data_IF_401243192730
#
_entry.id   IF_401243192730
#
_cell.length_a   1.000
_cell.length_b   1.000
_cell.length_c   1.000
_cell.angle_alpha   90.00
_cell.angle_beta   90.00
_cell.angle_gamma   90.00
#
_symmetry.space_group_name_H-M   'P 1'
#
loop_
_entity.id
_entity.type
_entity.pdbx_description
1 polymer ?
#
# COMPACT_ATOMS: atom_id res chain seq x y z
N UNK A 1 24.31 -6.40 -18.12
CA UNK A 1 23.56 -5.33 -17.44
C UNK A 1 22.40 -6.31 -17.37
N UNK A 2 22.18 -6.78 -15.37
CA UNK A 2 20.99 -7.62 -15.15
C UNK A 2 20.72 -6.31 -14.31
N UNK A 3 19.10 -6.09 -14.52
CA UNK A 3 18.35 -5.37 -14.30
C UNK A 3 17.72 -5.54 -12.80
N UNK A 4 18.26 -4.44 -11.72
CA UNK A 4 17.74 -4.69 -10.85
C UNK A 4 16.74 -3.93 -11.14
N UNK A 5 15.25 -3.99 -10.44
CA UNK A 5 14.45 -2.85 -9.90
C UNK A 5 13.90 -3.14 -8.82
N UNK A 6 13.55 -2.04 -8.51
CA UNK A 6 12.55 -1.66 -7.06
C UNK A 6 11.12 -1.91 -7.31
N UNK A 7 10.21 -3.19 -6.71
CA UNK A 7 8.83 -3.22 -7.33
C UNK A 7 8.45 -2.71 -5.73
N UNK A 8 7.21 -2.14 -5.75
CA UNK A 8 6.02 -2.20 -5.11
C UNK A 8 4.68 -3.45 -5.31
N UNK A 9 5.35 -4.39 -4.85
CA UNK A 9 4.69 -5.53 -5.01
C UNK A 9 2.78 -5.03 -3.80
N UNK A 10 1.76 -4.98 -5.35
CA UNK A 10 0.86 -5.12 -4.68
C UNK A 10 -0.20 -6.22 -4.22
N UNK A 11 0.33 -6.94 -3.38
CA UNK A 11 -0.57 -8.12 -2.75
C UNK A 11 -1.52 -7.40 -1.60
N UNK A 12 -2.56 -7.99 -1.15
CA UNK A 12 -3.38 -8.08 -0.43
C UNK A 12 -2.33 -8.01 1.44
N UNK A 13 -0.96 -8.52 1.22
CA UNK A 13 -0.16 -8.38 2.30
C UNK A 13 0.97 -7.62 2.26
N UNK A 14 0.67 -6.27 1.19
CA UNK A 14 1.79 -5.32 1.43
C UNK A 14 0.58 -4.03 1.68
N UNK A 15 0.06 -4.05 2.86
CA UNK A 15 -0.69 -3.09 3.65
C UNK A 15 0.14 -1.36 3.86
N UNK A 16 1.15 -2.01 4.18
CA UNK A 16 2.08 -0.56 4.17
C UNK A 16 2.60 0.09 2.73
N UNK A 17 2.18 -0.80 1.92
CA UNK A 17 3.42 -0.19 0.12
C UNK A 17 4.86 0.16 0.37
N UNK A 18 5.18 -0.92 1.20
CA UNK A 18 6.66 -1.21 1.36
C UNK A 18 6.86 -1.41 -0.17
N UNK A 19 8.49 -0.99 0.05
CA UNK A 19 9.21 -1.22 -1.47
C UNK A 19 10.47 -2.37 -0.91
N UNK A 20 10.75 -3.06 -1.72
CA UNK A 20 11.72 -4.54 -1.81
C UNK A 20 12.27 -4.35 -2.83
N UNK A 21 13.61 -4.63 -3.46
CA UNK A 21 14.52 -5.11 -4.00
C UNK A 21 13.78 -6.44 -5.01
N UNK A 22 13.70 -6.25 -6.42
CA UNK A 22 13.40 -7.87 -6.70
C UNK A 22 14.77 -8.08 -8.13
N UNK A 23 15.26 -8.64 -7.46
CA UNK A 23 16.09 -9.22 -8.25
C UNK A 23 15.89 -10.52 -9.86
N UNK A 24 16.43 -10.16 -10.57
CA UNK A 24 15.69 -11.19 -11.64
C UNK A 24 14.13 -11.07 -12.19
N UNK A 25 13.25 -10.39 -11.25
CA UNK A 25 11.92 -10.35 -11.25
C UNK A 25 10.96 -11.82 -11.27
N UNK A 26 11.89 -12.69 -9.65
CA UNK A 26 11.65 -13.47 -9.69
C UNK A 26 10.25 -13.15 -7.80
N UNK A 27 10.49 -12.04 -7.84
CA UNK A 27 9.54 -11.49 -7.11
C UNK A 27 10.57 -11.16 -4.97
N UNK A 28 9.45 -10.28 -4.47
CA UNK A 28 10.15 -9.34 -3.37
C UNK A 28 11.11 -10.35 -2.41
N UNK A 29 10.30 -11.22 -2.70
CA UNK A 29 10.34 -12.36 -1.12
C UNK A 29 11.59 -13.57 -1.83
N UNK A 30 11.84 -13.57 -2.81
CA UNK A 30 13.36 -13.84 -2.87
C UNK A 30 14.71 -12.88 -2.99
N UNK A 31 14.30 -11.89 -2.39
CA UNK A 31 15.73 -11.38 -2.20
C UNK A 31 15.81 -10.55 -0.77
N UNK A 32 16.94 -11.27 -0.49
CA UNK A 32 17.20 -10.59 1.08
C UNK A 32 17.61 -9.38 1.27
N UNK A 33 17.29 -8.46 1.70
CA UNK A 33 17.83 -7.12 2.29
C UNK A 33 18.77 -7.62 3.20
N UNK A 34 19.64 -6.60 3.58
CA UNK A 34 20.39 -7.03 5.04
C UNK A 34 20.72 -4.98 4.96
N UNK A 35 20.98 -4.98 5.95
CA UNK A 35 21.95 -3.07 6.56
C UNK A 35 23.15 -3.86 7.26
N UNK A 36 23.90 -3.29 7.28
CA UNK A 36 25.63 -3.38 7.88
C UNK A 36 25.50 -4.90 7.52
N UNK A 37 24.90 -5.89 7.22
CA UNK A 37 24.98 -7.15 6.65
C UNK A 37 24.23 -8.04 8.09
N UNK A 38 22.97 -7.38 8.72
CA UNK A 38 22.12 -7.21 9.28
C UNK A 38 21.11 -7.82 9.26
N UNK A 39 20.04 -8.75 9.09
CA UNK A 39 18.74 -8.72 8.88
C UNK A 39 17.33 -7.43 9.68
N UNK A 40 17.20 -7.08 8.53
CA UNK A 40 15.72 -6.34 9.36
C UNK A 40 14.98 -6.84 9.87
N UNK A 41 13.73 -6.32 10.36
CA UNK A 41 12.44 -7.36 10.37
C UNK A 41 11.59 -6.66 9.26
N UNK A 42 11.27 -8.12 8.74
CA UNK A 42 9.83 -8.13 7.46
C UNK A 42 8.73 -6.94 7.84
N UNK A 43 8.80 -6.71 6.41
CA UNK A 43 7.66 -5.57 6.80
C UNK A 43 6.57 -6.29 6.10
N UNK A 44 5.11 -6.11 6.78
CA UNK A 44 4.09 -6.43 6.32
C UNK A 44 3.82 -8.39 6.92
N UNK A 45 3.08 -9.04 6.50
CA UNK A 45 2.57 -10.07 6.17
C UNK A 45 3.36 -10.78 4.76
N UNK A 46 3.94 -10.03 3.97
CA UNK A 46 4.78 -10.42 2.55
C UNK A 46 5.98 -11.01 2.93
N UNK A 47 6.81 -10.69 4.23
CA UNK A 47 7.53 -11.69 4.39
C UNK A 47 9.48 -10.79 3.98
N UNK A 48 9.27 -9.79 3.13
CA UNK A 48 10.38 -8.59 2.31
C UNK A 48 10.58 -7.46 3.31
N UNK A 49 11.63 -6.77 3.60
CA UNK A 49 12.50 -5.50 3.72
C UNK A 49 11.99 -4.18 3.05
N UNK A 50 11.45 -3.56 3.87
CA UNK A 50 11.11 -2.23 3.58
C UNK A 50 12.06 -1.30 3.10
N UNK A 51 13.14 -1.30 2.06
CA UNK A 51 14.48 -1.08 1.87
C UNK A 51 13.95 1.06 2.09
N UNK A 52 12.50 1.49 1.51
CA UNK A 52 12.62 2.92 1.46
C UNK A 52 12.67 3.31 2.93
N UNK A 53 12.67 2.24 3.89
CA UNK A 53 13.01 2.93 5.19
C UNK A 53 14.47 3.67 5.63
N UNK A 54 15.68 3.24 4.72
CA UNK A 54 16.68 4.31 4.88
C UNK A 54 16.92 5.37 4.29
N UNK A 55 17.33 6.23 5.00
CA UNK A 55 17.70 7.56 4.84
C UNK A 55 18.20 7.34 3.38
N UNK A 56 18.44 8.40 2.79
CA UNK A 56 19.15 8.37 1.11
C UNK A 56 20.52 8.44 2.28
N UNK A 57 21.02 9.57 2.61
CA UNK A 57 22.08 10.20 3.25
C UNK A 57 22.60 9.05 3.99
N UNK A 58 22.15 7.92 4.11
CA UNK A 58 22.46 7.60 5.79
C UNK A 58 23.61 6.15 4.95
N UNK A 59 23.21 6.05 3.52
CA UNK A 59 24.13 5.17 2.50
C UNK A 59 25.16 5.53 2.51
N UNK A 60 26.17 4.50 2.48
CA UNK A 60 27.64 4.99 2.14
C UNK A 60 27.58 4.07 0.99
N UNK A 61 27.29 2.83 0.51
CA UNK A 61 26.96 1.91 -0.63
C UNK A 61 26.10 0.71 -0.30
N UNK A 62 25.52 -0.15 -1.31
CA UNK A 62 25.09 -0.95 -1.82
C UNK A 62 25.43 -2.15 -2.40
N UNK A 63 25.84 -2.76 -1.77
CA UNK A 63 26.68 -4.51 -2.47
C UNK A 63 25.52 -5.10 -2.67
N UNK A 64 25.77 -5.92 -3.95
CA UNK A 64 24.33 -6.80 -4.95
C UNK A 64 25.33 -8.41 -5.35
N UNK A 65 24.93 -9.60 -4.41
CA UNK A 65 25.33 -10.48 -4.07
C UNK A 65 23.92 -11.38 -5.15
N UNK A 66 24.61 -11.97 -6.81
CA UNK A 66 23.42 -12.41 -7.42
C UNK A 66 23.72 -13.95 -7.42
N UNK A 67 24.59 -14.19 -6.88
CA UNK A 67 24.90 -16.02 -6.82
C UNK A 67 25.60 -16.67 -5.51
N UNK A 68 24.68 -17.99 -5.74
CA UNK A 68 25.23 -18.42 -4.31
C UNK A 68 25.32 -18.43 -3.00
N UNK A 69 24.47 -17.27 -2.71
CA UNK A 69 23.85 -16.35 -1.58
C UNK A 69 23.26 -17.39 -0.48
N UNK A 70 22.33 -18.20 -0.80
CA UNK A 70 21.81 -19.42 -0.17
C UNK A 70 22.40 -20.07 0.90
N UNK A 71 24.03 -20.06 0.37
CA UNK A 71 24.67 -21.25 1.04
C UNK A 71 25.42 -20.62 2.30
N UNK A 72 25.37 -18.97 2.55
CA UNK A 72 26.32 -18.40 3.54
C UNK A 72 24.76 -17.67 4.62
N UNK A 73 23.82 -17.22 3.74
CA UNK A 73 22.95 -16.12 4.25
C UNK A 73 21.48 -16.57 4.65
N UNK A 74 21.68 -18.44 4.05
CA UNK A 74 20.04 -19.16 4.38
C UNK A 74 19.22 -18.77 3.15
N UNK A 75 18.61 -19.83 3.83
CA UNK A 75 17.23 -20.13 2.80
C UNK A 75 16.57 -19.30 1.89
N UNK A 76 16.16 -17.75 2.61
CA UNK A 76 15.71 -16.63 1.56
C UNK A 76 16.41 -16.21 0.81
N UNK A 77 17.41 -16.31 0.49
CA UNK A 77 18.43 -15.61 -0.41
C UNK A 77 18.18 -16.75 -1.57
N UNK A 78 17.31 -16.92 -2.61
CA UNK A 78 16.93 -18.02 -4.03
C UNK A 78 17.47 -16.83 -4.79
N UNK A 79 16.65 -15.66 -4.57
CA UNK A 79 17.50 -14.75 -5.71
C UNK A 79 18.55 -13.74 -5.55
N UNK A 80 18.98 -13.95 -4.45
CA UNK A 80 20.15 -12.94 -4.16
C UNK A 80 20.22 -12.16 -3.29
N UNK A 81 21.58 -11.24 -2.35
CA UNK A 81 21.16 -10.80 -1.16
C UNK A 81 21.63 -9.19 -1.85
N UNK A 82 20.91 -8.26 -1.21
CA UNK A 82 21.25 -7.08 -1.21
C UNK A 82 21.66 -6.17 -0.01
N UNK A 83 22.81 -5.70 0.40
CA UNK A 83 23.30 -5.16 1.64
C UNK A 83 23.70 -3.98 1.15
N UNK A 84 22.73 -2.84 2.17
CA UNK A 84 22.79 -1.52 2.36
C UNK A 84 23.97 -1.19 3.38
N UNK A 85 25.15 -0.72 3.24
CA UNK A 85 26.27 -0.09 3.98
C UNK A 85 26.26 0.93 4.28
N UNK A 86 25.37 1.29 5.83
CA UNK A 86 25.69 2.84 6.34
C UNK A 86 27.01 3.38 6.74
N UNK A 87 26.75 4.52 6.27
CA UNK A 87 27.90 5.62 6.54
C UNK A 87 28.65 5.54 7.96
N UNK A 88 29.87 4.86 8.26
CA UNK A 88 30.40 5.08 8.99
C UNK A 88 31.42 5.94 10.00
N UNK A 89 32.34 6.46 8.76
CA UNK A 89 33.06 7.84 9.16
C UNK A 89 33.01 9.11 8.37
N UNK A 90 31.40 9.61 8.18
CA UNK A 90 31.11 10.68 7.60
C UNK A 90 31.48 11.97 8.96
N UNK A 91 32.25 12.68 8.38
CA UNK A 91 32.62 14.43 9.02
C UNK A 91 32.04 15.14 8.71
N UNK A 92 31.05 16.39 9.17
CA UNK A 92 30.46 16.85 8.63
C UNK A 92 29.35 16.89 8.84
N UNK A 93 28.91 17.91 7.59
CA UNK A 93 26.83 18.22 7.71
C UNK A 93 26.96 18.02 6.08
N UNK A 94 26.35 17.26 5.62
CA UNK A 94 25.29 17.35 4.04
C UNK A 94 24.01 17.27 4.29
N UNK A 95 23.30 18.00 3.62
CA UNK A 95 21.54 17.81 2.90
C UNK A 95 21.41 17.84 1.48
N UNK A 96 20.97 17.29 0.98
CA UNK A 96 19.51 17.10 0.01
C UNK A 96 18.43 17.39 0.08
N UNK A 97 17.91 18.43 -0.77
CA UNK A 97 16.65 18.34 -1.04
C UNK A 97 16.44 17.85 -2.80
N UNK A 98 15.17 17.23 -3.06
CA UNK A 98 14.48 16.93 -4.02
C UNK A 98 13.17 17.29 -4.08
N UNK A 99 12.50 18.13 -5.07
CA UNK A 99 11.36 17.99 -5.62
C UNK A 99 11.32 17.49 -6.92
N UNK A 100 9.74 16.79 -7.10
CA UNK A 100 9.87 16.40 -8.72
C UNK A 100 7.97 16.83 -9.34
N UNK A 101 7.81 17.10 -10.11
CA UNK A 101 6.53 17.45 -10.29
C UNK A 101 5.92 16.96 -11.69
N UNK A 102 4.48 16.48 -11.84
CA UNK A 102 4.25 15.78 -12.82
C UNK A 102 2.74 16.12 -13.12
N UNK A 103 2.22 16.17 -14.28
CA UNK A 103 0.44 16.66 -14.04
C UNK A 103 -0.60 15.23 -12.98
N UNK A 104 -1.15 16.46 -12.21
CA UNK A 104 -2.02 15.70 -10.94
C UNK A 104 -0.72 15.02 -10.10
N UNK A 105 0.61 15.06 -9.86
CA UNK A 105 1.97 14.51 -9.22
C UNK A 105 2.69 15.12 -8.53
N UNK A 106 3.14 15.25 -7.51
CA UNK A 106 4.28 16.21 -6.71
C UNK A 106 4.80 15.03 -5.33
N UNK A 107 6.00 15.09 -5.68
CA UNK A 107 6.82 14.54 -4.69
C UNK A 107 7.86 15.27 -4.19
N UNK A 108 8.34 15.23 -2.74
CA UNK A 108 9.21 16.20 -1.76
C UNK A 108 10.20 15.16 -1.18
N UNK A 109 10.95 15.70 -0.77
CA UNK A 109 12.57 15.01 -0.24
C UNK A 109 13.59 16.10 0.32
N UNK A 110 13.38 15.88 1.91
CA UNK A 110 14.92 16.48 2.35
C UNK A 110 15.60 16.03 2.96
N UNK A 111 16.26 15.44 3.12
CA UNK A 111 17.76 14.03 3.75
C UNK A 111 18.68 15.35 4.10
N UNK A 112 18.98 14.68 5.86
CA UNK A 112 20.20 15.72 6.33
C UNK A 112 20.79 14.75 6.69
N UNK A 113 22.22 14.81 6.71
CA UNK A 113 23.00 13.79 7.66
C UNK A 113 24.05 15.04 8.33
N UNK A 114 24.11 14.31 9.26
CA UNK A 114 25.73 15.19 10.46
C UNK A 114 26.11 13.89 10.96
N UNK A 115 28.05 14.36 10.69
CA UNK A 115 28.67 13.13 11.89
C UNK A 115 30.27 13.88 11.97
N UNK A 116 30.20 13.06 13.19
CA UNK A 116 31.81 13.86 13.67
C UNK A 116 32.62 12.70 14.34
N UNK A 117 34.11 12.96 14.22
CA UNK A 117 34.68 12.39 14.91
C UNK A 117 35.44 12.87 16.23
N UNK A 118 35.75 12.11 17.28
CA UNK A 118 36.47 13.00 18.53
C UNK A 118 37.71 11.59 18.95
N UNK A 119 38.14 12.12 20.33
CA UNK A 119 38.87 11.06 20.76
C UNK A 119 38.05 10.08 21.41
N UNK A 120 38.85 8.84 21.11
CA UNK A 120 38.05 7.62 20.80
C UNK A 120 36.47 7.26 20.77
N UNK A 121 36.32 8.10 19.63
CA UNK A 121 34.89 7.72 18.75
C UNK A 121 34.53 8.24 17.99
N UNK A 122 33.40 7.71 17.11
CA UNK A 122 32.64 9.01 15.89
C UNK A 122 31.17 8.36 15.58
N UNK A 123 30.43 9.19 15.39
CA UNK A 123 29.11 8.95 14.90
C UNK A 123 28.74 9.73 14.07
N UNK A 124 27.61 9.44 13.80
CA UNK A 124 26.46 10.02 12.17
C UNK A 124 25.35 9.63 12.69
N UNK A 125 24.17 10.48 12.32
CA UNK A 125 23.05 10.75 11.92
C UNK A 125 22.46 11.01 10.93
N UNK A 126 21.65 10.25 10.47
CA UNK A 126 21.23 10.72 8.95
C UNK A 126 19.31 10.89 8.87
N UNK A 127 18.73 12.07 8.78
CA UNK A 127 17.90 11.95 8.64
C UNK A 127 16.57 12.44 7.35
N UNK A 128 15.17 11.55 7.16
CA UNK A 128 15.23 11.84 5.54
C UNK A 128 13.49 12.13 5.92
N UNK A 129 13.04 13.28 5.58
CA UNK A 129 11.47 13.49 5.34
C UNK A 129 11.44 13.09 3.74
N UNK A 130 9.95 12.61 3.57
CA UNK A 130 9.51 12.19 2.80
C UNK A 130 8.27 12.60 2.56
N UNK A 131 7.72 13.24 1.51
CA UNK A 131 5.94 12.90 0.67
C UNK A 131 6.01 12.81 -0.67
N UNK A 132 4.59 12.27 -0.56
CA UNK A 132 4.81 12.33 -2.11
C UNK A 132 2.74 12.35 -1.76
N UNK A 133 2.59 13.02 -3.29
CA UNK A 133 1.07 13.42 -3.67
C UNK A 133 0.60 11.62 -3.87
N UNK A 134 -0.92 11.69 -3.87
CA UNK A 134 -1.41 10.75 -4.62
C UNK A 134 -1.31 11.07 -5.97
N UNK A 135 -1.60 10.10 -6.83
CA UNK A 135 -1.80 9.95 -8.54
C UNK A 135 -2.99 9.35 -8.94
N UNK A 136 -3.76 10.46 -9.35
CA UNK A 136 -5.32 10.19 -9.52
C UNK A 136 -5.24 9.37 -10.86
N UNK A 137 -5.85 8.00 -10.70
CA UNK A 137 -6.34 7.41 -12.37
C UNK A 137 -7.42 8.67 -13.25
N UNK A 138 -8.42 8.78 -12.58
CA UNK A 138 -9.31 9.68 -13.21
C UNK A 138 -8.14 10.84 -14.10
N UNK A 139 -7.27 11.54 -13.64
CA UNK A 139 -6.65 12.52 -14.30
C UNK A 139 -5.85 11.56 -15.71
N UNK A 140 -5.88 10.35 -15.58
CA UNK A 140 -5.46 9.49 -17.20
C UNK A 140 -6.23 9.64 -17.90
N UNK A 141 -6.63 9.77 -19.14
CA UNK A 141 -7.40 9.16 -19.96
C UNK A 141 -7.01 8.21 -20.63
N UNK A 142 -5.81 7.53 -20.41
CA UNK A 142 -5.19 6.19 -20.60
C UNK A 142 -5.69 5.41 -19.86
N UNK A 143 -5.71 5.41 -18.58
CA UNK A 143 -6.04 4.69 -17.61
C UNK A 143 -7.61 4.04 -17.25
N UNK A 144 -8.26 3.92 -17.98
CA UNK A 144 -9.76 3.27 -18.28
C UNK A 144 -9.80 1.89 -18.19
N UNK A 145 -11.21 0.96 -17.71
CA UNK A 145 -11.18 -0.43 -17.91
C UNK A 145 -11.93 -0.23 -19.46
N UNK A 146 -12.87 0.67 -19.53
CA UNK A 146 -13.02 0.56 -21.45
C UNK A 146 -12.08 0.47 -22.10
N UNK A 147 -10.84 -0.69 -22.32
CA UNK A 147 -9.90 -0.61 -23.42
C UNK A 147 -10.16 -0.43 -24.97
N UNK A 148 -11.84 -0.50 -25.51
CA UNK A 148 -11.96 -0.63 -26.71
C UNK A 148 -11.71 0.04 -28.31
N UNK A 149 -11.22 1.53 -27.28
CA UNK A 149 -10.27 1.85 -27.79
C UNK A 149 -9.20 1.90 -28.09
N UNK A 150 -8.90 0.41 -27.77
CA UNK A 150 -6.97 0.15 -28.27
C UNK A 150 -6.88 -0.91 -28.81
N UNK A 151 -8.37 -1.63 -29.17
CA UNK A 151 -8.66 -2.77 -29.70
C UNK A 151 -8.66 -3.85 -28.32
N UNK A 152 -8.57 -3.82 -26.71
CA UNK A 152 -9.50 -4.95 -26.29
C UNK A 152 -10.66 -4.82 -25.78
N UNK A 153 -10.94 -5.43 -24.91
CA UNK A 153 -12.42 -5.71 -23.92
C UNK A 153 -12.65 -4.89 -23.10
N UNK A 154 -14.23 -4.51 -23.10
CA UNK A 154 -14.28 -3.37 -21.87
C UNK A 154 -14.61 -4.68 -20.46
N UNK A 155 -13.44 -3.63 -19.76
CA UNK A 155 -13.52 -4.09 -18.37
C UNK A 155 -14.23 -3.58 -17.37
N UNK A 156 -15.40 -2.52 -17.39
CA UNK A 156 -15.55 -1.61 -17.13
C UNK A 156 -16.72 -2.68 -15.98
N UNK A 157 -16.84 -2.50 -14.08
CA UNK A 157 -17.70 -2.88 -13.75
C UNK A 157 -19.25 -3.30 -13.73
N UNK A 158 -20.25 -4.06 -13.89
CA UNK A 158 -21.25 -4.12 -14.37
C UNK A 158 -22.35 -3.62 -13.08
N UNK A 159 -21.02 -3.41 -11.73
CA UNK A 159 -22.39 -2.67 -10.64
C UNK A 159 -22.26 -1.66 -10.35
N UNK A 160 -23.41 -0.86 -10.44
CA UNK A 160 -23.52 0.37 -11.15
C UNK A 160 -24.95 1.43 -9.91
N UNK A 161 -24.44 2.31 -10.34
CA UNK A 161 -25.99 2.97 -9.18
C UNK A 161 -26.22 4.15 -10.50
N UNK A 162 -27.56 3.89 -11.07
CA UNK A 162 -27.95 2.97 -10.97
C UNK A 162 -27.67 1.82 -10.92
N UNK A 163 -28.43 0.31 -10.30
CA UNK A 163 -27.69 -1.14 -10.58
C UNK A 163 -28.69 -1.32 -11.79
N UNK A 164 -27.98 -2.81 -11.77
CA UNK A 164 -28.53 -3.44 -12.88
C UNK A 164 -29.68 -4.84 -12.00
N UNK A 165 -30.83 -5.36 -12.24
CA UNK A 165 -31.02 -6.33 -12.19
C UNK A 165 -30.82 -7.77 -12.38
N UNK A 166 -30.65 -8.75 -12.00
CA UNK A 166 -30.50 -10.02 -12.22
C UNK A 166 -31.39 -10.99 -12.08
N UNK A 167 -31.56 -11.03 -13.23
CA UNK A 167 -33.18 -12.12 -13.43
C UNK A 167 -33.32 -12.93 -14.10
N UNK A 168 -33.17 -14.44 -14.24
CA UNK A 168 -33.45 -15.65 -14.53
C UNK A 168 -32.02 -15.47 -15.69
N UNK A 169 -31.24 -15.69 -15.12
CA UNK A 169 -29.71 -15.44 -16.31
C UNK A 169 -29.52 -14.30 -17.03
N UNK A 170 -30.40 -13.46 -17.07
CA UNK A 170 -30.83 -12.25 -17.37
C UNK A 170 -30.18 -10.86 -16.86
N UNK A 171 -29.64 -10.19 -17.51
CA UNK A 171 -29.50 -8.50 -16.73
C UNK A 171 -30.32 -7.31 -17.62
N UNK A 172 -30.66 -6.83 -16.08
CA UNK A 172 -32.11 -5.69 -16.88
C UNK A 172 -31.18 -4.14 -16.09
N UNK A 173 -30.55 -3.41 -17.38
CA UNK A 173 -30.38 -2.10 -16.53
C UNK A 173 -31.49 -1.33 -15.46
N UNK A 174 -31.04 -1.02 -14.72
CA UNK A 174 -32.56 0.28 -14.62
C UNK A 174 -31.91 1.57 -15.14
N UNK A 175 -33.18 2.71 -15.97
CA UNK A 175 -32.82 3.58 -16.61
C UNK A 175 -32.21 4.60 -15.55
N UNK A 176 -31.34 5.22 -16.03
CA UNK A 176 -30.66 6.89 -15.51
C UNK A 176 -31.66 7.60 -15.49
N UNK A 177 -31.43 8.77 -14.75
CA UNK A 177 -32.06 9.96 -14.42
C UNK A 177 -33.33 10.13 -13.92
N UNK A 178 -33.46 9.16 -12.62
CA UNK A 178 -35.29 8.57 -11.68
C UNK A 178 -34.27 8.22 -10.76
N UNK A 179 -35.09 8.35 -9.39
CA UNK A 179 -35.37 8.10 -8.18
C UNK A 179 -35.52 6.88 -7.56
N UNK A 180 -35.79 5.51 -8.55
CA UNK A 180 -36.03 4.25 -8.48
C UNK A 180 -38.35 4.24 -7.84
N UNK A 181 -38.49 5.82 -7.21
CA UNK A 181 -39.81 5.81 -7.15
C UNK A 181 -40.57 5.28 -8.01
N UNK A 182 -41.90 4.39 -7.59
CA UNK A 182 -42.83 3.38 -8.95
C UNK A 182 -42.14 3.20 -10.49
N UNK A 183 -40.80 2.85 -10.38
CA UNK A 183 -40.27 2.14 -11.03
C UNK A 183 -41.19 0.83 -11.71
N UNK A 184 -41.51 0.76 -12.99
CA UNK A 184 -42.21 -0.64 -13.20
C UNK A 184 -41.65 -1.35 -14.00
N UNK A 185 -41.67 -2.61 -14.02
CA UNK A 185 -40.22 -3.28 -14.71
C UNK A 185 -40.64 -3.25 -16.09
N UNK A 186 -41.94 -2.81 -16.96
CA UNK A 186 -41.63 -3.03 -18.49
C UNK A 186 -40.80 -1.42 -18.83
N UNK A 187 -40.12 -1.10 -17.40
CA UNK A 187 -39.55 0.68 -17.62
C UNK A 187 -37.94 0.00 -18.03
N UNK A 188 -37.36 -1.07 -17.03
CA UNK A 188 -36.11 -1.94 -17.11
C UNK A 188 -35.50 -2.18 -18.80
N UNK A 189 -33.97 -2.02 -19.49
CA UNK A 189 -33.44 -2.12 -20.13
C UNK A 189 -32.74 -3.38 -20.52
N UNK A 190 -33.01 -4.33 -21.79
CA UNK A 190 -31.89 -5.40 -21.61
C UNK A 190 -31.13 -5.22 -22.28
N UNK A 191 -30.21 -6.25 -22.48
CA UNK A 191 -28.96 -6.18 -23.44
C UNK A 191 -28.42 -4.61 -23.32
N UNK A 192 -28.44 -3.84 -21.89
CA UNK A 192 -27.20 -2.80 -22.23
C UNK A 192 -27.41 -2.49 -20.78
N UNK A 193 -26.05 -3.40 -19.86
CA UNK A 193 -26.12 -3.13 -18.34
C UNK A 193 -25.46 -1.27 -18.45
N UNK A 194 -25.80 -1.36 -16.99
CA UNK A 194 -25.63 0.22 -16.56
C UNK A 194 -24.28 -0.22 -16.43
N UNK A 195 -23.09 0.12 -16.07
CA UNK A 195 -21.28 -0.16 -15.78
C UNK A 195 -20.50 1.28 -15.18
N UNK A 196 -19.72 0.96 -14.68
CA UNK A 196 -19.02 1.82 -13.50
C UNK A 196 -17.92 1.73 -14.20
N UNK A 197 -16.85 2.95 -14.19
CA UNK A 197 -15.46 2.80 -14.44
C UNK A 197 -14.86 2.22 -13.08
N UNK A 198 -13.93 0.96 -13.00
CA UNK A 198 -13.76 0.49 -12.17
C UNK A 198 -12.42 1.58 -11.80
N UNK A 199 -11.52 2.49 -12.17
CA UNK A 199 -10.88 3.29 -11.90
C UNK A 199 -11.23 4.66 -11.41
N UNK A 200 -12.60 4.92 -11.34
CA UNK A 200 -12.94 6.26 -11.14
C UNK A 200 -12.87 6.45 -9.22
N UNK A 201 -12.06 7.35 -9.25
CA UNK A 201 -11.16 7.76 -8.42
C UNK A 201 -10.40 7.74 -7.15
N UNK A 202 -10.02 6.12 -8.23
CA UNK A 202 -8.75 5.34 -7.45
C UNK A 202 -7.71 6.31 -7.56
N UNK A 203 -6.39 5.76 -7.07
CA UNK A 203 -5.10 6.14 -6.95
C UNK A 203 -4.16 5.09 -7.70
N UNK A 204 -3.59 5.95 -8.86
CA UNK A 204 -2.76 5.10 -9.18
C UNK A 204 -1.13 4.88 -8.47
N UNK A 205 -1.18 6.10 -7.81
CA UNK A 205 -0.10 6.12 -6.76
C UNK A 205 -0.58 6.80 -5.38
N UNK A 206 -0.58 5.93 -4.17
CA UNK A 206 -0.82 6.48 -2.92
C UNK A 206 -0.15 7.62 -2.23
N UNK A 207 -1.11 8.51 -1.83
CA UNK A 207 -0.40 9.76 -0.75
C UNK A 207 0.51 9.09 -0.07
N UNK A 208 1.47 9.41 -0.03
CA UNK A 208 2.47 8.59 1.37
C UNK A 208 3.35 10.00 1.73
N UNK A 209 3.34 9.42 3.40
CA UNK A 209 4.49 10.48 4.33
C UNK A 209 5.16 9.65 4.69
N UNK A 210 6.77 9.84 4.58
CA UNK A 210 7.30 8.99 5.73
C UNK A 210 8.65 9.58 6.74
N UNK A 211 9.08 9.70 7.58
CA UNK A 211 10.02 10.22 8.11
C UNK A 211 10.70 9.16 8.64
N UNK A 212 12.19 9.33 8.09
CA UNK A 212 13.07 8.20 8.78
C UNK A 212 14.88 8.57 9.23
N UNK A 213 15.25 7.78 9.99
CA UNK A 213 16.68 8.19 10.78
C UNK A 213 17.02 6.93 10.52
N UNK A 214 18.55 7.57 11.07
CA UNK A 214 19.48 5.93 11.09
C UNK A 214 20.32 6.73 11.47
N UNK A 215 21.47 6.32 12.64
CA UNK A 215 22.53 6.66 13.17
C UNK A 215 23.48 5.44 13.40
N UNK A 216 24.41 6.30 13.89
CA UNK A 216 25.70 4.85 14.45
C UNK A 216 26.18 5.95 15.43
N UNK A 217 26.56 5.05 16.52
CA UNK A 217 27.86 5.78 17.47
C UNK A 217 28.62 4.75 18.14
N UNK A 218 29.83 4.88 17.74
CA UNK A 218 31.05 3.90 18.40
C UNK A 218 31.94 4.79 19.14
N UNK A 219 32.51 4.22 20.65
CA UNK A 219 33.35 4.49 21.52
C UNK A 219 34.49 3.54 21.83
N UNK A 220 35.74 3.75 21.67
CA UNK A 220 36.50 3.34 23.22
C UNK A 220 36.31 3.48 24.31
N UNK A 221 35.68 2.32 24.91
CA UNK A 221 35.63 2.80 26.82
C UNK A 221 36.93 2.54 27.28
N UNK A 222 37.54 1.86 27.39
CA UNK A 222 38.88 1.38 27.73
C UNK A 222 39.69 1.08 26.52
N UNK A 223 41.20 1.08 26.15
CA UNK A 223 42.04 0.68 25.44
C UNK A 223 41.97 -0.70 25.30
N UNK A 224 41.15 -1.21 24.05
CA UNK A 224 40.79 -2.03 23.32
C UNK A 224 39.79 -2.69 23.83
N UNK A 225 38.55 -1.87 24.17
CA UNK A 225 36.89 -2.23 24.70
C UNK A 225 36.33 -1.34 23.81
N UNK A 226 35.71 -1.43 22.87
CA UNK A 226 34.86 -0.97 21.87
C UNK A 226 33.41 -0.82 21.97
N UNK A 227 32.17 -0.14 22.31
CA UNK A 227 31.23 -0.12 22.06
C UNK A 227 30.72 0.38 20.79
N UNK A 228 29.64 -0.05 20.27
CA UNK A 228 29.28 0.32 19.00
C UNK A 228 27.60 0.51 19.30
N UNK A 229 26.84 1.06 18.63
CA UNK A 229 25.07 1.19 18.69
C UNK A 229 25.41 1.90 17.15
N UNK A 230 24.41 0.71 16.60
CA UNK A 230 23.74 1.69 15.13
C UNK A 230 22.12 1.11 15.63
N UNK A 231 21.14 1.90 14.25
CA UNK A 231 19.91 1.85 14.33
C UNK A 231 19.45 2.34 13.21
N UNK A 232 17.74 1.52 12.68
CA UNK A 232 17.17 2.54 11.98
C UNK A 232 15.83 2.60 12.80
N UNK A 233 15.06 3.76 12.44
CA UNK A 233 13.48 4.24 12.62
C UNK A 233 12.82 4.74 11.09
N UNK A 234 11.94 4.03 11.28
CA UNK A 234 11.07 4.84 10.29
C UNK A 234 9.64 4.77 10.50
N UNK A 235 9.14 5.63 10.46
CA UNK A 235 7.39 6.06 10.35
C UNK A 235 6.16 6.47 9.17
N UNK A 236 5.59 5.81 8.82
CA UNK A 236 5.18 5.89 7.54
C UNK A 236 3.59 6.49 7.38
N UNK A 237 2.70 7.05 7.11
CA UNK A 237 1.31 7.40 7.00
C UNK A 237 1.38 7.23 5.07
N UNK A 238 0.49 6.19 5.53
CA UNK A 238 -0.04 5.80 3.80
C UNK A 238 -1.58 6.11 3.65
N UNK A 239 -2.06 6.64 2.60
CA UNK A 239 -3.50 6.44 2.24
C UNK A 239 -3.81 6.52 0.42
N UNK A 240 -4.19 5.47 0.27
CA UNK A 240 -4.78 4.63 -0.97
C UNK A 240 -6.20 4.60 -1.39
N UNK A 241 -6.80 5.09 -2.22
CA UNK A 241 -8.22 5.10 -3.01
C UNK A 241 -8.14 3.92 -3.86
N UNK A 242 -8.64 2.72 -3.86
CA UNK A 242 -9.42 2.08 -4.60
C UNK A 242 -10.48 1.67 -5.35
N UNK A 243 -10.85 0.93 -5.97
CA UNK A 243 -12.15 0.65 -6.52
C UNK A 243 -13.31 0.77 -5.08
N UNK A 244 -13.97 1.46 -5.53
CA UNK A 244 -15.36 1.53 -4.79
C UNK A 244 -16.18 0.29 -4.24
N UNK A 245 -16.92 0.47 -3.44
CA UNK A 245 -17.90 -0.71 -2.88
C UNK A 245 -18.21 -1.13 -3.97
N UNK A 246 -18.34 -2.83 -3.77
CA UNK A 246 -19.92 -3.31 -4.83
C UNK A 246 -20.06 -4.41 -4.61
N UNK A 247 -21.45 -4.58 -4.70
CA UNK A 247 -22.29 -5.73 -4.05
C UNK A 247 -23.52 -6.22 -4.49
N UNK A 248 -23.51 -7.20 -4.88
CA UNK A 248 -25.14 -7.89 -5.07
C UNK A 248 -25.92 -7.88 -4.07
N UNK A 249 -27.01 -6.61 -4.28
CA UNK A 249 -27.76 -6.82 -3.18
C UNK A 249 -29.19 -7.32 -3.21
N UNK A 250 -29.53 -8.42 -2.73
CA UNK A 250 -30.79 -9.05 -2.38
C UNK A 250 -31.60 -8.26 -1.58
N UNK A 251 -33.03 -7.58 -2.47
CA UNK A 251 -33.72 -6.68 -2.24
C UNK A 251 -34.89 -7.35 -2.24
N UNK A 252 -35.66 -7.93 -0.70
CA UNK A 252 -36.77 -8.61 -0.20
C UNK A 252 -37.96 -7.53 -0.65
N UNK A 253 -39.21 -8.29 -1.24
CA UNK A 253 -40.57 -7.88 -2.35
C UNK A 253 -40.88 -6.58 -1.00
N UNK A 254 -40.85 -6.70 -0.01
CA UNK A 254 -41.27 -5.72 1.48
C UNK A 254 -41.06 -4.55 1.30
N UNK A 255 -39.42 -4.55 1.01
CA UNK A 255 -38.99 -3.10 0.16
C UNK A 255 -40.09 -2.39 -0.58
N UNK A 256 -40.38 -1.01 -0.57
CA UNK A 256 -41.06 -0.07 -0.99
C UNK A 256 -40.91 0.38 -2.36
N UNK A 257 -39.57 0.05 -2.53
CA UNK A 257 -38.51 0.41 -4.22
C UNK A 257 -38.40 -0.73 -4.76
N UNK A 258 -39.34 -2.23 -4.48
CA UNK A 258 -38.68 -3.29 -5.30
C UNK A 258 -39.26 -3.05 -6.49
N UNK A 259 -38.40 -3.74 -7.53
CA UNK A 259 -38.49 -3.86 -8.54
C UNK A 259 -38.04 -5.35 -8.84
N UNK A 260 -39.24 -6.16 -10.00
CA UNK A 260 -39.03 -6.97 -10.33
C UNK A 260 -39.23 -7.58 -12.02
N UNK A 261 -38.75 -8.43 -12.90
CA UNK A 261 -38.99 -8.41 -14.00
C UNK A 261 -39.90 -9.33 -13.93
N UNK A 262 -39.83 -10.89 -12.88
CA UNK A 262 -40.33 -11.55 -12.59
C UNK A 262 -41.71 -11.27 -11.53
N UNK A 263 -42.54 -11.40 -11.92
CA UNK A 263 -43.92 -10.93 -11.12
C UNK A 263 -44.28 -12.04 -9.89
N UNK A 264 -44.23 -13.14 -9.77
CA UNK A 264 -43.61 -13.92 -8.82
C UNK A 264 -42.79 -14.19 -7.43
N UNK A 265 -41.66 -13.36 -8.29
CA UNK A 265 -40.41 -12.88 -7.45
C UNK A 265 -40.38 -12.61 -6.12
N UNK A 266 -39.95 -12.87 -4.79
CA UNK A 266 -39.93 -12.56 -3.65
C UNK A 266 -38.86 -11.76 -3.51
N UNK A 267 -37.66 -11.75 -4.07
CA UNK A 267 -36.60 -11.20 -4.41
C UNK A 267 -36.08 -10.60 -5.41
N UNK A 268 -35.20 -10.00 -5.14
CA UNK A 268 -34.31 -9.08 -6.66
C UNK A 268 -32.79 -9.08 -6.03
N UNK A 269 -32.37 -9.62 -7.10
CA UNK A 269 -30.39 -9.62 -6.83
C UNK A 269 -30.44 -7.75 -7.78
N UNK A 270 -29.31 -6.90 -6.90
CA UNK A 270 -29.41 -5.74 -8.02
C UNK A 270 -27.69 -5.99 -7.52
N UNK A 271 -27.27 -5.65 -8.81
CA UNK A 271 -25.79 -5.05 -8.97
C UNK A 271 -25.15 -3.73 -8.64
N UNK A 272 -24.51 -3.46 -7.53
CA UNK A 272 -25.03 -1.96 -7.27
C UNK A 272 -23.64 -2.12 -6.75
N UNK A 273 -22.97 -0.98 -7.23
CA UNK A 273 -22.01 0.32 -6.71
C UNK A 273 -21.79 1.37 -5.84
N UNK A 274 -21.43 1.23 -5.05
CA UNK A 274 -21.50 2.42 -3.44
C UNK A 274 -20.61 3.43 -3.83
N UNK A 275 -19.86 3.94 -5.38
CA UNK A 275 -18.90 5.49 -6.03
C UNK A 275 -19.76 6.04 -5.99
N UNK A 276 -21.43 6.59 -5.92
CA UNK A 276 -21.97 7.73 -5.68
C UNK A 276 -22.06 8.22 -4.49
N UNK A 277 -22.68 6.76 -3.54
CA UNK A 277 -22.96 6.30 -2.47
C UNK A 277 -21.34 7.76 -1.29
N UNK A 278 -20.43 6.79 -1.26
CA UNK A 278 -19.78 6.93 -0.85
C UNK A 278 -18.14 7.11 -1.49
N UNK A 279 -18.19 7.38 -2.46
CA UNK A 279 -17.09 7.66 -3.59
C UNK A 279 -15.99 6.11 -3.67
N UNK A 280 -14.75 5.66 -3.61
CA UNK A 280 -13.70 4.68 -3.55
C UNK A 280 -13.55 4.32 -2.20
N UNK A 281 -13.07 3.50 -2.06
CA UNK A 281 -12.63 2.64 -0.70
C UNK A 281 -11.25 3.39 -0.29
N UNK A 282 -11.15 3.74 0.91
CA UNK A 282 -10.22 4.68 0.82
C UNK A 282 -9.51 3.72 2.32
N UNK A 283 -7.90 3.33 2.04
CA UNK A 283 -7.40 2.23 2.49
C UNK A 283 -6.39 3.80 3.28
N UNK A 284 -6.53 3.96 4.84
CA UNK A 284 -5.11 4.51 5.09
C UNK A 284 -4.51 3.93 6.26
N UNK A 285 -2.80 3.44 6.14
CA UNK A 285 -2.12 2.77 7.19
C UNK A 285 -1.01 3.74 7.57
N UNK A 286 -0.59 3.15 9.01
CA UNK A 286 0.76 3.42 9.86
C UNK A 286 1.48 2.68 10.16
N UNK A 287 2.49 2.23 9.38
CA UNK A 287 3.87 1.61 9.45
C UNK A 287 4.77 2.35 10.51
N UNK A 288 5.39 1.33 11.58
CA UNK A 288 6.25 1.65 12.51
C UNK A 288 7.09 0.96 12.83
N UNK A 289 8.70 1.55 12.44
CA UNK A 289 9.75 0.28 12.21
C UNK A 289 10.35 0.64 12.64
N UNK A 290 11.50 -0.20 13.97
CA UNK A 290 12.61 0.34 14.26
C UNK A 290 13.33 -0.86 14.96
N UNK A 291 14.79 -0.79 14.23
CA UNK A 291 15.87 -1.57 14.50
C UNK A 291 17.10 -1.18 15.36
N UNK A 292 17.86 -1.84 15.89
CA UNK A 292 18.56 -1.21 16.76
C UNK A 292 19.50 -2.48 16.80
N UNK A 293 20.67 -2.40 16.91
CA UNK A 293 21.86 -3.18 17.11
C UNK A 293 23.38 -2.41 17.82
N UNK A 294 23.82 -3.28 18.81
CA UNK A 294 24.61 -3.22 19.87
C UNK A 294 25.60 -3.97 19.60
N UNK A 295 27.14 -3.59 19.54
CA UNK A 295 27.80 -4.86 19.43
C UNK A 295 29.33 -4.63 20.50
N UNK A 296 29.56 -5.31 21.07
CA UNK A 296 30.89 -4.83 22.25
C UNK A 296 32.30 -5.74 21.75
N UNK A 297 33.15 -4.84 20.83
CA UNK A 297 34.64 -5.36 20.69
C UNK A 297 35.51 -5.45 21.30
N UNK A 298 36.33 -6.64 22.43
CA UNK A 298 37.60 -6.52 22.72
C UNK A 298 38.72 -6.58 21.89
N UNK A 299 39.51 -6.19 22.43
CA UNK A 299 40.65 -6.88 21.92
C UNK A 299 41.80 -7.36 23.09
N UNK A 300 42.06 -8.69 22.92
CA UNK A 300 42.69 -9.68 23.69
C UNK A 300 44.24 -9.47 23.50
N UNK A 301 44.94 -10.15 24.65
CA UNK A 301 46.67 -10.36 24.28
C UNK A 301 46.84 -11.42 23.02
N UNK A 302 48.02 -11.07 22.45
CA UNK A 302 48.51 -12.27 21.46
C UNK A 302 47.78 -12.08 20.08
N UNK A 303 47.23 -10.41 19.36
CA UNK A 303 46.25 -10.40 18.52
C UNK A 303 45.04 -11.21 18.27
N UNK A 304 44.45 -11.72 19.69
CA UNK A 304 43.12 -12.49 20.11
C UNK A 304 42.09 -11.18 19.84
N UNK A 305 40.55 -11.13 19.03
CA UNK A 305 39.46 -9.73 19.37
C UNK A 305 38.93 -11.20 19.50
N UNK A 306 37.16 -10.31 20.88
CA UNK A 306 36.06 -11.15 20.70
C UNK A 306 35.38 -10.17 20.52
N UNK A 307 33.76 -10.63 20.23
CA UNK A 307 32.72 -9.71 19.62
C UNK A 307 31.54 -10.56 20.08
N UNK A 308 30.79 -9.34 21.03
CA UNK A 308 29.60 -9.61 21.31
C UNK A 308 28.41 -8.49 20.77
N UNK A 309 27.42 -9.70 19.83
CA UNK A 309 26.94 -8.54 19.27
C UNK A 309 25.52 -9.09 19.62
N UNK A 310 24.15 -7.93 19.30
CA UNK A 310 22.86 -8.22 19.40
C UNK A 310 22.04 -6.89 19.21
N UNK A 311 20.89 -7.39 18.14
CA UNK A 311 20.25 -6.97 17.42
C UNK A 311 18.55 -7.02 17.65
N UNK A 312 17.86 -6.00 17.44
CA UNK A 312 16.50 -5.81 18.00
C UNK A 312 15.50 -5.22 16.85
N UNK A 313 14.42 -5.91 16.06
CA UNK A 313 13.87 -5.40 15.19
C UNK A 313 12.30 -5.74 15.93
N UNK A 314 12.09 -4.74 15.84
CA UNK A 314 10.32 -4.87 15.75
C UNK A 314 9.50 -3.35 14.37
N UNK A 315 8.51 -4.03 13.87
CA UNK A 315 7.82 -4.12 12.77
C UNK A 315 5.81 -3.54 13.50
N UNK A 316 5.38 -2.25 13.09
CA UNK A 316 3.67 -2.07 13.84
C UNK A 316 3.06 -1.65 12.55
N UNK A 317 2.25 -2.28 12.06
CA UNK A 317 1.78 -1.59 10.86
C UNK A 317 0.01 -1.93 11.13
N UNK A 318 -0.77 -0.36 11.72
CA UNK A 318 -1.94 -0.50 11.85
C UNK A 318 -2.74 -0.12 10.33
N UNK A 319 -3.92 -0.88 10.21
CA UNK A 319 -4.73 -0.03 8.93
C UNK A 319 -6.23 0.28 8.84
N UNK A 320 -7.11 1.22 8.42
CA UNK A 320 -8.27 1.27 8.30
C UNK A 320 -8.97 1.51 6.87
N UNK A 321 -9.82 0.79 6.81
CA UNK A 321 -10.79 1.11 5.81
C UNK A 321 -11.51 1.42 5.87
N UNK A 322 -11.74 3.00 5.12
CA UNK A 322 -13.11 3.90 5.15
C UNK A 322 -13.87 3.46 3.59
N UNK A 323 -15.59 4.49 3.83
CA UNK A 323 -16.28 4.38 2.49
C UNK A 323 -16.30 3.23 2.31
N UNK A 324 -16.63 2.05 3.03
CA UNK A 324 -17.02 0.91 3.12
C UNK A 324 -18.70 0.90 3.60
N UNK A 325 -19.98 -0.09 3.27
CA UNK A 325 -21.26 0.12 3.33
C UNK A 325 -21.44 -1.44 4.83
N UNK A 326 -21.57 -1.12 6.17
CA UNK A 326 -22.54 -1.64 7.03
C UNK A 326 -23.29 -2.81 6.78
N UNK A 327 -22.75 -4.18 5.89
CA UNK A 327 -23.48 -5.09 5.93
C UNK A 327 -24.94 -5.33 6.56
N UNK A 328 -24.78 -5.08 7.97
CA UNK A 328 -25.88 -5.58 8.93
C UNK A 328 -26.62 -4.45 8.74
N UNK A 329 -26.64 -3.40 8.91
CA UNK A 329 -27.19 -2.31 8.47
C UNK A 329 -28.07 -1.87 7.81
N UNK A 330 -27.11 -2.18 6.14
CA UNK A 330 -27.56 -2.03 4.78
C UNK A 330 -29.13 -3.20 4.74
N UNK A 331 -28.12 -4.53 4.97
CA UNK A 331 -29.58 -5.55 4.76
C UNK A 331 -30.57 -5.17 5.93
N UNK A 332 -29.95 -4.58 6.86
CA UNK A 332 -31.65 -4.01 7.72
C UNK A 332 -32.70 -3.26 7.09
N UNK A 333 -31.72 -2.48 6.26
CA UNK A 333 -32.84 -1.32 5.72
C UNK A 333 -33.30 -1.66 4.17
N UNK A 334 -32.62 -2.63 3.44
CA UNK A 334 -33.06 -3.15 2.62
C UNK A 334 -34.31 -4.27 2.77
N UNK A 335 -34.04 -4.27 3.92
CA UNK A 335 -35.77 -5.18 4.34
C UNK A 335 -36.80 -4.43 5.08
N UNK A 336 -36.36 -3.27 5.37
CA UNK A 336 -37.28 -2.14 6.08
C UNK A 336 -38.47 -1.84 4.64
N UNK A 337 -39.92 -1.93 5.17
CA UNK A 337 -41.37 -1.17 4.67
C UNK A 337 -41.04 -0.12 4.18
N UNK A 338 -40.58 0.91 5.47
CA UNK A 338 -41.23 2.03 5.55
C UNK A 338 -39.65 3.05 4.56
N UNK A 339 -40.62 3.62 3.40
CA UNK A 339 -40.13 4.15 2.78
C UNK A 339 -38.74 5.44 2.77
N UNK A 340 -39.06 5.95 4.42
CA UNK A 340 -37.80 6.80 4.71
C UNK A 340 -36.75 6.42 5.22
N UNK A 341 -36.96 4.84 5.73
CA UNK A 341 -35.91 4.30 6.19
C UNK A 341 -35.26 3.15 5.37
N UNK A 342 -36.05 2.61 4.25
CA UNK A 342 -35.44 1.32 3.01
C UNK A 342 -34.43 1.85 2.56
N UNK A 343 -33.61 1.42 2.28
CA UNK A 343 -32.53 1.89 0.89
C UNK A 343 -33.68 1.59 -0.08
N UNK A 344 -32.57 2.19 -0.79
CA UNK A 344 -32.83 2.07 -2.73
C UNK A 344 -32.04 1.88 -3.37
N UNK A 345 -31.79 0.56 -3.93
CA UNK A 345 -30.96 0.42 -5.20
C UNK A 345 -31.68 0.85 -6.37
N UNK A 346 -32.14 1.13 -6.81
CA UNK A 346 -33.39 1.53 -7.52
C UNK A 346 -32.98 2.98 -8.80
N UNK A 347 -32.73 4.05 -7.31
CA UNK A 347 -32.04 5.14 -8.33
C UNK A 347 -31.15 5.94 -8.48
N UNK A 348 -30.65 6.53 -9.27
CA UNK A 348 -29.18 7.57 -9.24
C UNK A 348 -28.60 7.42 -7.71
N UNK A 349 -27.89 7.58 -7.78
CA UNK A 349 -26.80 8.09 -6.10
C UNK A 349 -27.38 9.23 -5.92
N UNK A 350 -27.18 9.24 -4.73
CA UNK A 350 -28.27 10.49 -3.31
C UNK A 350 -29.22 10.06 -3.60
N UNK A 351 -30.26 9.19 -4.36
CA UNK A 351 -32.16 8.63 -3.68
C UNK A 351 -31.91 8.00 -2.66
N UNK A 352 -30.71 8.36 -1.98
CA UNK A 352 -30.85 7.10 -0.39
C UNK A 352 -30.45 8.57 0.65
#
# INVERSE_FOLDING_TARGET
SQETRGSVQASPDNLGFATAPNLRGLGVDATLSLVNGHRLAQANYGGFVDISQIPLLAIERVEVIVDGASAIYGSDAVGGVVNFILRQNFEGFEAKAQAGFGDGFERYSLSTAAGATWTGGHGFLAVEYFEQARLSADERSYYTADLRRFGGPNLQNPNASPGNISAGGVTYAIPRGQNGVGLAPGRLVVGAPNVTERWAGADILPQTRKLSAAGLISQELTPGLTLTLDGLATRRKSIRRAEAAVSTLTVPRINPFFVNPDPAAQTTSVLYSFLGDFGPQATGGISEDVTLHGAVEVKLPARWSAELDGLISRNSVSFRNDDLPNAALLNQALADPNPSAAFNPFGDAGSN
#
